data_IF_395807097963
#
_entry.id   IF_395807097963
#
_cell.length_a   1.000
_cell.length_b   1.000
_cell.length_c   1.000
_cell.angle_alpha   90.00
_cell.angle_beta   90.00
_cell.angle_gamma   90.00
#
_symmetry.space_group_name_H-M   'P 1'
#
loop_
_entity.id
_entity.type
_entity.pdbx_description
1 polymer ?
#
# COMPACT_ATOMS: atom_id res chain seq x y z
N UNK A 1 -2.00 -16.07 -2.82
CA UNK A 1 -1.04 -15.11 -2.25
C UNK A 1 -1.00 -16.13 -0.56
N UNK A 2 0.34 -15.92 -0.46
CA UNK A 2 0.94 -16.65 0.73
C UNK A 2 0.76 -16.13 2.29
N UNK A 3 0.46 -14.76 2.35
CA UNK A 3 -0.11 -13.80 3.32
C UNK A 3 -1.36 -13.67 3.23
N UNK A 4 -2.01 -13.18 4.35
CA UNK A 4 -3.55 -12.70 4.58
C UNK A 4 -4.34 -11.47 3.48
N UNK A 5 -5.18 -11.73 2.57
CA UNK A 5 -5.61 -10.82 1.87
C UNK A 5 -6.04 -9.65 2.16
N UNK A 6 -6.11 -9.43 3.88
CA UNK A 6 -6.48 -8.40 4.33
C UNK A 6 -5.13 -7.29 4.53
N UNK A 7 -4.06 -7.76 4.68
CA UNK A 7 -2.82 -7.07 4.29
C UNK A 7 -2.36 -6.52 3.00
N UNK A 8 -3.44 -6.58 1.79
CA UNK A 8 -3.26 -6.35 0.13
C UNK A 8 -4.41 -5.46 0.16
N UNK A 9 -4.48 -3.98 0.65
CA UNK A 9 -5.67 -3.36 0.08
C UNK A 9 -6.08 -3.12 -0.98
N UNK A 10 -4.69 -2.58 -1.82
CA UNK A 10 -4.72 -2.75 -3.64
C UNK A 10 -5.75 -3.78 -4.01
N UNK A 11 -5.56 -5.25 -3.64
CA UNK A 11 -5.86 -5.86 -3.90
C UNK A 11 -7.22 -6.48 -3.91
N UNK A 12 -7.97 -6.06 -2.90
CA UNK A 12 -9.27 -5.75 -2.34
C UNK A 12 -10.36 -4.55 -3.73
N UNK A 13 -9.29 -3.62 -3.91
CA UNK A 13 -9.66 -2.63 -4.60
C UNK A 13 -9.90 -3.37 -5.93
N UNK A 14 -8.87 -4.35 -6.29
CA UNK A 14 -8.65 -4.84 -7.74
C UNK A 14 -9.72 -5.61 -8.15
N UNK A 15 -10.38 -6.39 -7.06
CA UNK A 15 -11.02 -7.35 -6.71
C UNK A 15 -12.54 -6.88 -7.04
N UNK A 16 -12.81 -5.63 -6.62
CA UNK A 16 -13.81 -5.04 -6.59
C UNK A 16 -13.98 -4.79 -7.89
N UNK A 17 -13.36 -3.62 -8.33
CA UNK A 17 -13.06 -2.84 -9.46
C UNK A 17 -13.68 -4.16 -10.55
N UNK A 18 -12.62 -5.27 -10.33
CA UNK A 18 -12.91 -6.48 -11.87
C UNK A 18 -14.79 -6.98 -11.37
N UNK A 19 -14.87 -7.10 -10.44
CA UNK A 19 -16.53 -7.53 -10.47
C UNK A 19 -17.71 -6.18 -11.07
N UNK A 20 -17.40 -5.30 -10.43
CA UNK A 20 -18.14 -3.99 -10.89
C UNK A 20 -17.89 -3.96 -12.71
N UNK A 21 -16.72 -4.57 -13.36
CA UNK A 21 -16.42 -4.40 -15.18
C UNK A 21 -17.27 -6.02 -15.59
N UNK A 22 -17.96 -6.70 -14.20
CA UNK A 22 -18.57 -8.21 -14.58
C UNK A 22 -17.53 -8.94 -15.22
N UNK A 23 -16.03 -9.05 -14.26
CA UNK A 23 -15.43 -10.54 -14.68
C UNK A 23 -16.01 -11.26 -13.73
N UNK A 24 -15.92 -12.39 -14.30
CA UNK A 24 -15.91 -13.86 -12.90
C UNK A 24 -14.84 -13.96 -12.41
N UNK A 25 -14.25 -14.05 -10.58
CA UNK A 25 -13.20 -13.55 -9.90
C UNK A 25 -12.87 -15.35 -9.39
N UNK A 26 -12.17 -15.51 -9.39
CA UNK A 26 -11.32 -16.93 -8.70
C UNK A 26 -10.25 -16.62 -7.49
N UNK A 27 -10.25 -15.79 -6.36
CA UNK A 27 -9.52 -15.78 -5.27
C UNK A 27 -9.07 -17.23 -4.92
N UNK A 28 -7.59 -17.17 -5.08
CA UNK A 28 -6.45 -18.55 -4.47
C UNK A 28 -5.51 -17.64 -3.58
N UNK A 29 -5.58 -18.12 -2.33
CA UNK A 29 -4.85 -17.89 -1.50
C UNK A 29 -5.20 -17.78 -0.20
N UNK A 30 -4.01 -17.32 0.67
CA UNK A 30 -4.66 -17.11 2.43
C UNK A 30 -5.68 -16.16 2.38
N UNK A 31 -6.73 -16.25 3.15
CA UNK A 31 -7.25 -15.26 3.83
C UNK A 31 -8.07 -15.57 5.41
N UNK A 32 -8.36 -14.62 6.12
CA UNK A 32 -8.80 -14.76 7.39
C UNK A 32 -10.60 -14.40 6.92
N UNK A 33 -11.36 -15.20 7.73
CA UNK A 33 -12.69 -14.82 7.74
C UNK A 33 -13.10 -13.29 8.64
N UNK A 34 -13.45 -12.42 7.33
CA UNK A 34 -13.89 -10.71 7.91
C UNK A 34 -15.07 -10.55 6.63
N UNK A 35 -15.34 -9.40 7.37
CA UNK A 35 -16.55 -8.38 6.38
C UNK A 35 -16.35 -8.23 5.29
N UNK A 36 -14.71 -8.02 4.70
CA UNK A 36 -14.38 -8.37 3.51
C UNK A 36 -14.99 -9.42 2.23
N UNK A 37 -14.37 -10.45 3.27
CA UNK A 37 -14.53 -11.85 2.60
C UNK A 37 -16.01 -12.50 2.76
N UNK A 38 -16.62 -12.17 3.38
CA UNK A 38 -18.01 -12.68 3.25
C UNK A 38 -18.93 -11.29 2.15
N UNK A 39 -18.13 -10.10 2.06
CA UNK A 39 -18.74 -9.80 1.11
C UNK A 39 -18.44 -9.92 -0.25
N UNK A 40 -17.53 -10.46 -0.55
CA UNK A 40 -16.83 -11.10 -1.82
C UNK A 40 -17.63 -12.35 -2.52
N UNK A 41 -17.94 -12.77 -1.38
CA UNK A 41 -18.94 -14.07 -1.42
C UNK A 41 -20.04 -14.02 -2.21
N UNK A 42 -20.78 -12.67 -1.15
CA UNK A 42 -21.77 -12.63 -1.62
C UNK A 42 -21.84 -11.58 -3.25
N UNK A 43 -20.93 -11.00 -3.81
CA UNK A 43 -20.74 -10.33 -5.20
C UNK A 43 -20.48 -11.95 -6.09
N UNK A 44 -20.60 -13.25 -5.63
CA UNK A 44 -20.25 -14.10 -6.62
C UNK A 44 -18.59 -14.33 -6.79
N UNK A 45 -17.35 -13.73 -5.90
CA UNK A 45 -16.23 -14.35 -6.00
C UNK A 45 -15.84 -15.81 -5.30
N UNK A 46 -15.92 -16.74 -5.95
CA UNK A 46 -15.29 -18.01 -5.55
C UNK A 46 -13.68 -17.77 -4.97
N UNK A 47 -14.40 -18.13 -3.38
CA UNK A 47 -12.89 -18.03 -2.44
C UNK A 47 -12.25 -19.36 -2.02
N UNK A 48 -11.11 -19.42 -2.82
CA UNK A 48 -10.16 -20.43 -2.30
C UNK A 48 -9.18 -20.74 -1.68
N UNK A 49 -8.89 -21.07 -0.14
CA UNK A 49 -8.08 -20.98 1.04
C UNK A 49 -7.39 -21.75 0.69
N UNK A 50 -5.86 -21.56 0.23
CA UNK A 50 -4.67 -22.25 0.84
C UNK A 50 -4.10 -21.53 1.76
N UNK A 51 -3.86 -22.61 2.95
CA UNK A 51 -2.84 -22.46 3.90
C UNK A 51 -1.17 -21.91 4.14
N UNK A 52 -0.91 -20.40 4.23
CA UNK A 52 0.56 -20.56 3.76
C UNK A 52 0.59 -19.40 4.74
N UNK A 53 1.17 -19.63 6.35
CA UNK A 53 1.78 -18.75 7.21
C UNK A 53 3.03 -19.83 7.51
N UNK A 54 4.53 -18.09 7.28
CA UNK A 54 5.83 -18.21 7.70
C UNK A 54 6.07 -18.74 9.02
N UNK A 55 7.06 -19.64 8.97
CA UNK A 55 7.61 -19.71 10.34
C UNK A 55 8.64 -19.61 10.77
N UNK A 56 9.75 -19.58 11.17
CA UNK A 56 10.99 -18.84 11.91
C UNK A 56 12.26 -19.63 11.36
N UNK A 57 11.13 -20.85 11.13
CA UNK A 57 12.54 -22.14 10.80
C UNK A 57 12.42 -22.36 8.63
N UNK A 58 13.83 -22.28 8.50
CA UNK A 58 13.48 -22.50 6.76
C UNK A 58 13.16 -23.88 6.34
N UNK A 59 13.72 -24.65 7.35
CA UNK A 59 13.07 -26.01 7.04
C UNK A 59 11.82 -26.11 6.93
N UNK A 60 11.34 -25.60 8.13
CA UNK A 60 9.56 -25.50 7.63
C UNK A 60 8.64 -25.02 6.77
N UNK A 61 9.52 -23.62 6.71
CA UNK A 61 8.97 -22.68 5.16
C UNK A 61 9.26 -23.83 4.14
N UNK A 62 10.21 -24.56 3.53
CA UNK A 62 10.28 -25.21 2.62
C UNK A 62 9.26 -26.44 2.38
N UNK A 63 8.94 -26.92 3.84
CA UNK A 63 7.47 -27.97 3.54
C UNK A 63 6.47 -27.29 3.40
N UNK A 64 5.97 -25.98 4.19
CA UNK A 64 5.00 -25.51 4.12
C UNK A 64 5.17 -25.23 2.11
N UNK A 65 5.89 -24.53 1.57
CA UNK A 65 5.95 -24.45 0.42
C UNK A 65 6.06 -25.01 -0.59
N UNK A 66 6.71 -26.63 -0.32
CA UNK A 66 6.09 -27.50 -1.56
C UNK A 66 4.87 -28.25 -1.16
N UNK A 67 4.00 -27.86 0.32
CA UNK A 67 2.37 -28.09 0.43
C UNK A 67 1.56 -26.74 -0.50
N UNK A 68 2.15 -25.87 -0.07
CA UNK A 68 1.14 -24.87 -1.08
C UNK A 68 1.55 -25.17 -2.57
N UNK A 69 2.75 -25.23 -3.36
CA UNK A 69 2.69 -25.54 -4.40
C UNK A 69 1.95 -26.61 -5.15
N UNK A 70 1.84 -27.91 -4.28
CA UNK A 70 0.95 -28.89 -4.81
C UNK A 70 -0.88 -28.89 -4.69
N UNK A 71 -1.09 -28.03 -3.77
CA UNK A 71 -2.31 -27.36 -3.55
C UNK A 71 -2.73 -26.49 -4.83
N UNK A 72 -1.58 -25.68 -4.94
CA UNK A 72 -2.14 -24.75 -5.79
C UNK A 72 -2.25 -25.25 -7.17
N UNK A 73 -1.08 -26.49 -7.59
CA UNK A 73 -1.87 -27.07 -8.69
C UNK A 73 -2.20 -27.81 -8.82
N UNK A 74 -3.62 -28.56 -7.78
CA UNK A 74 -4.44 -29.47 -7.95
C UNK A 74 -5.62 -28.54 -7.94
N UNK A 75 -5.77 -27.65 -7.25
CA UNK A 75 -6.92 -26.26 -7.39
C UNK A 75 -6.50 -26.05 -8.84
N UNK A 76 -5.50 -25.40 -9.62
CA UNK A 76 -5.52 -24.71 -10.79
C UNK A 76 -6.11 -26.03 -12.08
N UNK A 77 -5.52 -26.88 -11.90
CA UNK A 77 -6.07 -28.15 -12.69
C UNK A 77 -7.55 -29.05 -12.51
N UNK A 78 -8.51 -28.59 -11.10
CA UNK A 78 -9.46 -28.49 -11.00
C UNK A 78 -10.68 -27.12 -11.52
N UNK A 79 -9.92 -26.98 -11.43
CA UNK A 79 -10.67 -24.91 -12.20
C UNK A 79 -10.84 -25.40 -13.84
N UNK A 80 -9.95 -26.33 -14.68
CA UNK A 80 -10.64 -26.66 -15.86
C UNK A 80 -10.10 -24.73 -16.83
N UNK A 81 -9.49 -24.14 -16.54
CA UNK A 81 -8.81 -23.12 -17.31
C UNK A 81 -8.78 -23.15 -18.33
N UNK A 82 -9.00 -22.40 -19.37
CA UNK A 82 -9.53 -22.41 -20.38
C UNK A 82 -7.99 -21.01 -20.86
N UNK A 83 -8.31 -20.51 -22.37
CA UNK A 83 -7.31 -19.87 -23.24
C UNK A 83 -7.46 -18.75 -22.68
N UNK A 84 -8.99 -18.52 -23.01
CA UNK A 84 -9.49 -16.69 -21.91
C UNK A 84 -9.06 -16.69 -20.84
N UNK A 85 -8.80 -17.78 -19.79
CA UNK A 85 -8.71 -17.26 -18.63
C UNK A 85 -7.23 -16.87 -18.18
N UNK A 86 -7.08 -15.75 -17.50
CA UNK A 86 -5.89 -14.94 -16.91
C UNK A 86 -5.57 -15.35 -15.53
N UNK A 87 -4.66 -15.88 -15.11
CA UNK A 87 -3.88 -15.75 -13.89
C UNK A 87 -3.47 -14.30 -13.65
N UNK A 88 -4.02 -13.66 -12.13
CA UNK A 88 -3.45 -12.28 -12.17
C UNK A 88 -2.97 -12.51 -11.05
N UNK A 89 -1.55 -12.74 -11.12
CA UNK A 89 -0.67 -13.56 -9.82
C UNK A 89 0.07 -11.72 -9.16
N UNK A 90 0.01 -11.65 -7.98
CA UNK A 90 0.86 -11.09 -7.10
C UNK A 90 2.05 -11.42 -6.91
N UNK A 91 2.85 -11.23 -7.16
CA UNK A 91 4.20 -10.87 -7.03
C UNK A 91 4.75 -11.20 -5.61
N UNK A 92 5.37 -12.07 -5.45
CA UNK A 92 6.21 -11.72 -3.61
C UNK A 92 7.43 -12.92 -3.93
N UNK A 93 8.77 -12.32 -2.94
CA UNK A 93 9.51 -13.07 -3.40
C UNK A 93 9.77 -14.53 -2.95
N UNK A 94 8.63 -15.09 -2.42
CA UNK A 94 8.20 -16.78 -1.51
C UNK A 94 7.28 -17.05 -2.33
N UNK A 95 6.89 -16.41 -3.90
CA UNK A 95 6.24 -17.56 -4.57
C UNK A 95 7.33 -17.85 -5.89
N UNK A 96 8.60 -17.35 -5.73
CA UNK A 96 9.47 -18.00 -6.62
C UNK A 96 9.40 -19.52 -6.64
N UNK A 97 8.84 -20.54 -6.05
CA UNK A 97 8.34 -21.61 -6.30
C UNK A 97 7.53 -21.98 -6.63
N UNK A 98 6.53 -21.50 -6.59
CA UNK A 98 5.19 -21.70 -8.15
C UNK A 98 5.31 -21.17 -10.12
N UNK A 99 5.94 -20.70 -10.01
CA UNK A 99 6.84 -20.20 -11.35
C UNK A 99 6.08 -21.44 -12.49
N UNK A 100 6.51 -22.41 -12.39
CA UNK A 100 6.74 -23.56 -13.35
C UNK A 100 5.13 -23.91 -13.24
N UNK A 101 4.41 -23.95 -12.29
CA UNK A 101 3.01 -24.07 -12.63
C UNK A 101 2.13 -22.95 -13.38
N UNK A 102 2.54 -21.38 -13.41
CA UNK A 102 1.87 -20.11 -13.53
C UNK A 102 2.36 -20.58 -14.87
N UNK A 103 3.66 -20.61 -15.60
CA UNK A 103 4.06 -20.63 -16.84
C UNK A 103 3.17 -21.61 -17.66
N UNK A 104 2.61 -22.05 -17.17
CA UNK A 104 1.42 -23.35 -18.27
C UNK A 104 0.15 -22.77 -18.34
N UNK A 105 -0.34 -21.02 -18.18
CA UNK A 105 -1.56 -20.70 -18.09
C UNK A 105 -1.03 -18.74 -18.59
N UNK A 106 -1.94 -18.49 -18.79
CA UNK A 106 -2.01 -16.84 -19.26
C UNK A 106 -1.68 -16.18 -18.24
N UNK A 107 -0.69 -15.42 -17.63
CA UNK A 107 -1.14 -14.38 -16.56
C UNK A 107 -0.10 -13.25 -16.90
N UNK A 108 -0.69 -12.71 -15.74
CA UNK A 108 -0.24 -10.88 -15.62
C UNK A 108 0.73 -11.18 -14.35
N UNK A 109 1.83 -10.74 -14.43
CA UNK A 109 2.39 -10.15 -12.75
C UNK A 109 1.80 -9.10 -12.40
N UNK A 110 1.47 -9.08 -10.92
CA UNK A 110 1.52 -7.56 -10.06
C UNK A 110 2.40 -7.17 -9.15
N UNK A 111 3.27 -6.33 -9.51
CA UNK A 111 4.19 -5.78 -8.45
C UNK A 111 3.92 -4.50 -7.53
N UNK A 112 3.46 -4.87 -6.57
CA UNK A 112 3.39 -3.83 -5.42
C UNK A 112 4.43 -2.55 -5.05
N UNK A 113 5.70 -3.67 -5.22
CA UNK A 113 6.93 -2.63 -4.68
C UNK A 113 8.12 -3.17 -5.69
N UNK A 114 9.48 -2.38 -5.75
CA UNK A 114 10.03 -2.58 -7.07
C UNK A 114 11.24 -3.71 -6.24
N UNK A 115 10.96 -5.40 -7.08
CA UNK A 115 11.61 -6.27 -6.56
C UNK A 115 12.47 -6.72 -7.74
N UNK A 116 13.71 -6.32 -6.89
CA UNK A 116 15.43 -7.00 -7.59
C UNK A 116 15.32 -8.38 -8.28
N UNK A 117 16.01 -9.02 -9.31
CA UNK A 117 16.55 -10.49 -9.44
C UNK A 117 17.12 -11.07 -8.01
N UNK A 118 16.79 -12.60 -7.27
CA UNK A 118 17.33 -12.56 -6.39
C UNK A 118 18.47 -13.40 -6.97
N UNK A 119 19.56 -13.15 -7.36
CA UNK A 119 21.06 -13.80 -7.78
C UNK A 119 21.50 -14.16 -6.73
N UNK A 120 21.11 -14.28 -4.99
CA UNK A 120 22.06 -15.17 -3.94
C UNK A 120 22.16 -16.65 -4.47
N UNK A 121 23.23 -17.32 -4.45
CA UNK A 121 23.94 -18.54 -4.53
C UNK A 121 22.87 -20.02 -3.55
N UNK A 122 22.53 -19.11 -2.68
CA UNK A 122 21.39 -19.70 -1.72
C UNK A 122 20.32 -20.02 -2.92
N UNK A 123 19.78 -19.07 -3.26
CA UNK A 123 18.22 -19.34 -4.34
C UNK A 123 18.61 -20.29 -5.35
N UNK A 124 19.60 -19.90 -5.89
CA UNK A 124 20.23 -20.65 -6.88
C UNK A 124 20.21 -22.50 -6.64
N UNK A 125 20.62 -22.77 -5.37
CA UNK A 125 20.61 -23.92 -5.36
C UNK A 125 19.39 -24.54 -5.12
N UNK A 126 18.21 -23.51 -4.13
CA UNK A 126 17.18 -24.19 -3.82
C UNK A 126 16.20 -24.26 -5.37
N UNK A 127 16.07 -23.27 -6.33
CA UNK A 127 15.86 -23.02 -7.12
C UNK A 127 16.43 -23.22 -8.21
N UNK A 128 16.78 -24.42 -8.81
CA UNK A 128 17.95 -24.60 -9.94
C UNK A 128 17.18 -24.34 -11.05
N UNK A 129 16.25 -24.35 -11.31
CA UNK A 129 15.10 -24.33 -12.72
C UNK A 129 14.64 -23.10 -13.08
N UNK A 130 14.77 -22.19 -11.70
CA UNK A 130 13.81 -20.93 -12.16
C UNK A 130 15.00 -19.70 -13.00
N UNK A 131 14.11 -19.75 -13.62
CA UNK A 131 14.98 -18.58 -14.53
C UNK A 131 13.48 -16.64 -14.26
N UNK A 132 14.37 -16.12 -13.94
CA UNK A 132 13.08 -15.37 -13.66
C UNK A 132 13.30 -14.34 -14.73
N UNK A 133 14.05 -14.55 -15.61
CA UNK A 133 13.70 -13.43 -16.76
C UNK A 133 12.91 -14.21 -17.63
N UNK A 134 12.91 -15.13 -17.75
CA UNK A 134 12.09 -16.35 -18.63
C UNK A 134 10.75 -15.79 -18.10
N UNK A 135 10.49 -16.18 -16.94
CA UNK A 135 8.85 -16.22 -16.55
C UNK A 135 8.97 -14.76 -16.43
N UNK A 136 9.26 -13.96 -16.48
CA UNK A 136 8.97 -12.34 -16.45
C UNK A 136 8.41 -12.01 -18.09
N UNK A 137 9.05 -12.54 -19.01
CA UNK A 137 8.83 -12.74 -20.19
C UNK A 137 7.98 -12.98 -20.90
N UNK A 138 7.43 -14.35 -20.04
CA UNK A 138 6.85 -14.99 -20.67
C UNK A 138 5.13 -14.52 -20.02
N UNK A 139 4.88 -13.64 -19.22
CA UNK A 139 3.78 -12.95 -19.10
C UNK A 139 3.09 -12.35 -19.95
N UNK A 140 1.63 -11.73 -19.99
CA UNK A 140 0.90 -11.58 -21.10
C UNK A 140 0.89 -9.73 -20.58
N UNK A 141 1.41 -9.56 -19.29
CA UNK A 141 1.37 -8.08 -18.63
C UNK A 141 2.46 -8.15 -17.75
N UNK A 142 3.02 -6.98 -17.49
CA UNK A 142 3.52 -6.74 -16.32
C UNK A 142 2.92 -5.64 -15.50
N UNK A 143 2.25 -5.18 -14.09
CA UNK A 143 1.65 -4.32 -13.24
C UNK A 143 2.48 -3.80 -12.30
N UNK A 144 3.00 -2.39 -12.60
CA UNK A 144 3.26 -1.68 -11.28
C UNK A 144 2.27 -0.78 -10.80
N UNK A 145 2.97 -0.32 -9.27
CA UNK A 145 1.68 1.05 -8.59
C UNK A 145 2.56 1.91 -9.50
N UNK A 146 3.80 2.08 -9.57
CA UNK A 146 4.34 3.60 -9.84
C UNK A 146 5.16 3.34 -11.29
N UNK A 147 5.06 4.97 -11.75
CA UNK A 147 5.64 4.78 -13.20
C UNK A 147 7.12 4.53 -13.22
N UNK A 148 7.91 4.71 -12.69
CA UNK A 148 9.24 5.03 -12.37
C UNK A 148 9.66 3.50 -11.85
N UNK A 149 9.35 2.63 -11.05
CA UNK A 149 9.24 1.43 -10.93
C UNK A 149 9.32 0.47 -12.00
N UNK A 150 8.17 0.69 -12.25
CA UNK A 150 7.31 0.18 -13.77
C UNK A 150 8.71 0.35 -15.25
N UNK A 151 9.24 1.57 -15.29
CA UNK A 151 10.64 1.51 -16.43
C UNK A 151 11.76 1.17 -15.74
N UNK A 152 12.43 1.29 -14.61
CA UNK A 152 13.59 0.79 -13.84
C UNK A 152 13.42 -0.85 -13.81
N UNK A 153 12.34 -1.86 -13.73
CA UNK A 153 12.15 -2.87 -13.76
C UNK A 153 12.06 -3.29 -15.17
N UNK A 154 11.42 -2.58 -16.04
CA UNK A 154 11.47 -2.85 -17.46
C UNK A 154 13.16 -2.81 -17.78
N UNK A 155 13.66 -1.62 -17.77
CA UNK A 155 15.36 -1.67 -17.99
C UNK A 155 16.16 -2.22 -17.82
N UNK A 156 15.99 -3.11 -16.58
CA UNK A 156 16.91 -3.80 -16.32
C UNK A 156 16.80 -5.19 -16.29
N UNK A 157 15.69 -5.55 -16.53
CA UNK A 157 14.85 -6.70 -17.04
C UNK A 157 15.09 -6.78 -18.61
N UNK A 158 15.00 -5.90 -19.66
CA UNK A 158 15.37 -5.96 -21.27
C UNK A 158 13.74 -6.24 -21.66
N UNK A 159 13.14 -5.25 -21.28
CA UNK A 159 11.58 -5.95 -21.59
C UNK A 159 11.34 -5.09 -22.71
N UNK A 160 10.57 -5.36 -23.83
CA UNK A 160 10.00 -4.42 -25.00
C UNK A 160 9.11 -4.06 -24.72
N UNK A 161 8.27 -4.62 -23.84
CA UNK A 161 6.64 -3.96 -23.47
C UNK A 161 6.77 -3.21 -22.06
N UNK A 162 6.31 -1.81 -21.83
CA UNK A 162 5.92 -1.05 -20.80
C UNK A 162 5.55 -1.70 -20.46
N UNK A 163 5.63 -2.00 -19.00
CA UNK A 163 4.72 -2.46 -17.69
C UNK A 163 3.47 -1.57 -17.53
N UNK A 164 2.29 -1.62 -17.18
CA UNK A 164 0.97 -1.42 -17.06
C UNK A 164 1.22 -0.74 -15.64
N UNK A 165 0.72 0.14 -15.32
CA UNK A 165 0.36 1.07 -14.05
C UNK A 165 -0.81 0.97 -13.63
N UNK A 166 -1.08 0.50 -12.22
CA UNK A 166 -2.40 0.73 -11.38
C UNK A 166 -1.62 1.30 -10.27
N UNK A 167 -2.19 2.57 -9.99
CA UNK A 167 -2.14 3.30 -8.37
C UNK A 167 -2.98 2.89 -7.61
N UNK A 168 -1.81 2.00 -6.34
CA UNK A 168 -2.57 1.91 -5.00
C UNK A 168 -3.33 2.74 -4.72
N UNK A 169 -4.61 3.05 -5.18
CA UNK A 169 -5.29 3.80 -4.98
C UNK A 169 -7.07 2.65 -4.29
N UNK A 170 -7.20 2.98 -2.78
CA UNK A 170 -8.44 2.62 -2.50
C UNK A 170 -9.86 2.59 -3.49
N UNK A 171 -10.24 1.92 -3.39
CA UNK A 171 -11.44 1.95 -4.42
C UNK A 171 -12.64 1.85 -3.36
N UNK A 172 -13.58 2.82 -3.23
CA UNK A 172 -14.27 2.80 -1.96
C UNK A 172 -15.98 3.35 -3.02
N UNK A 173 -16.67 2.66 -2.98
CA UNK A 173 -17.86 2.83 -3.60
C UNK A 173 -18.19 4.14 -2.56
N UNK A 174 -19.12 4.97 -3.21
CA UNK A 174 -19.56 6.44 -2.29
C UNK A 174 -20.02 6.57 -1.36
N UNK A 175 -20.59 5.29 -1.41
CA UNK A 175 -21.89 5.15 0.10
C UNK A 175 -21.07 4.26 1.35
N UNK A 176 -20.12 4.11 1.16
CA UNK A 176 -19.45 2.97 2.31
C UNK A 176 -18.62 3.40 3.95
N UNK A 177 -19.23 4.47 4.07
CA UNK A 177 -18.59 5.20 5.14
C UNK A 177 -19.81 5.24 5.73
N UNK A 178 -20.22 3.83 6.07
CA UNK A 178 -21.29 3.27 7.13
C UNK A 178 -20.68 2.65 8.39
N UNK A 179 -21.18 3.65 9.45
CA UNK A 179 -20.51 2.78 10.52
C UNK A 179 -21.15 1.53 11.36
N UNK A 180 -22.22 0.70 10.40
CA UNK A 180 -22.26 -0.48 10.75
C UNK A 180 -21.17 -1.99 10.56
N UNK A 181 -21.07 -2.19 11.53
CA UNK A 181 -20.25 -3.21 11.35
C UNK A 181 -18.73 -2.85 12.26
N UNK A 182 -19.13 -0.98 12.76
CA UNK A 182 -17.81 -0.37 13.47
C UNK A 182 -17.52 -0.95 15.05
N UNK A 183 -16.75 -1.35 15.45
CA UNK A 183 -16.48 -2.29 16.68
C UNK A 183 -16.77 -1.42 17.53
N UNK A 184 -17.51 -1.29 18.84
CA UNK A 184 -17.68 -0.15 19.87
C UNK A 184 -16.11 0.43 20.48
N UNK A 185 -15.17 0.08 20.47
CA UNK A 185 -14.02 -0.16 21.21
C UNK A 185 -13.71 1.40 20.22
N UNK A 186 -13.61 0.53 18.75
CA UNK A 186 -13.01 1.77 17.74
C UNK A 186 -14.26 3.05 17.99
N UNK A 187 -15.29 3.02 18.18
CA UNK A 187 -16.18 3.59 17.71
C UNK A 187 -15.93 5.09 18.53
N UNK A 188 -15.90 4.55 20.39
CA UNK A 188 -15.20 5.41 21.23
C UNK A 188 -13.65 5.85 20.97
N UNK A 189 -12.77 5.31 20.34
CA UNK A 189 -11.34 5.77 20.29
C UNK A 189 -11.72 7.10 19.15
N UNK A 190 -12.56 7.02 18.06
CA UNK A 190 -13.06 7.67 17.27
C UNK A 190 -13.56 9.11 17.41
N UNK A 191 -14.29 8.95 18.71
CA UNK A 191 -15.03 10.16 19.64
C UNK A 191 -14.19 10.68 20.29
N UNK A 192 -13.34 9.73 21.24
CA UNK A 192 -12.27 10.49 22.13
C UNK A 192 -11.02 11.33 21.73
N UNK A 193 -10.71 11.11 20.54
CA UNK A 193 -9.92 11.67 19.30
C UNK A 193 -10.77 12.99 18.71
N UNK A 194 -11.57 12.77 18.33
CA UNK A 194 -12.41 13.72 17.71
C UNK A 194 -12.63 15.03 19.06
N UNK A 195 -12.93 14.35 19.99
CA UNK A 195 -13.28 15.79 21.33
C UNK A 195 -11.89 16.13 21.39
N UNK A 196 -10.61 15.68 21.81
CA UNK A 196 -9.31 16.14 21.92
C UNK A 196 -8.98 17.26 20.69
N UNK A 197 -8.87 16.69 19.50
CA UNK A 197 -8.61 17.61 18.29
C UNK A 197 -10.23 18.38 17.96
N UNK A 198 -10.47 18.86 18.43
CA UNK A 198 -11.60 19.98 18.12
C UNK A 198 -11.22 21.16 18.41
N UNK A 199 -11.11 21.94 17.05
CA UNK A 199 -10.93 23.24 16.56
C UNK A 199 -9.19 23.47 16.13
N UNK A 200 -8.40 22.51 16.35
CA UNK A 200 -7.11 22.33 16.46
C UNK A 200 -6.89 21.85 14.79
N UNK A 201 -6.04 22.61 14.56
CA UNK A 201 -4.37 22.15 13.38
C UNK A 201 -4.18 21.02 13.14
N UNK A 202 -4.91 20.43 12.86
CA UNK A 202 -4.62 18.64 12.89
C UNK A 202 -3.59 17.89 11.88
N UNK A 203 -1.97 17.64 12.39
CA UNK A 203 -1.67 16.83 11.28
C UNK A 203 -1.40 15.72 11.27
N UNK A 204 -1.89 14.63 10.59
CA UNK A 204 -2.06 13.40 10.83
C UNK A 204 -0.96 12.32 9.85
N UNK A 205 -0.36 11.60 10.69
CA UNK A 205 0.45 10.49 10.15
C UNK A 205 -0.47 9.35 10.23
N UNK A 206 -0.69 8.84 9.45
CA UNK A 206 -1.34 7.12 9.41
C UNK A 206 -0.44 6.09 8.77
N UNK A 207 0.07 4.88 9.34
CA UNK A 207 0.26 4.22 8.34
C UNK A 207 1.37 3.00 9.25
N UNK A 208 2.53 2.44 9.17
CA UNK A 208 3.30 1.86 9.57
C UNK A 208 4.54 2.74 10.33
N UNK A 209 4.82 2.06 11.16
CA UNK A 209 5.71 2.72 11.93
C UNK A 209 7.62 2.21 12.11
N UNK A 210 8.13 2.25 11.13
CA UNK A 210 9.82 1.86 11.09
C UNK A 210 10.64 2.92 11.10
N UNK A 211 11.69 2.85 12.28
CA UNK A 211 12.75 3.66 12.39
C UNK A 211 13.59 4.02 11.26
N UNK A 212 13.65 3.44 9.81
CA UNK A 212 14.81 3.92 9.24
C UNK A 212 13.81 4.29 8.23
N UNK A 213 12.46 3.74 7.88
CA UNK A 213 12.04 3.80 6.65
C UNK A 213 10.70 5.60 6.85
N UNK A 214 10.20 5.51 7.91
CA UNK A 214 9.23 6.45 8.03
C UNK A 214 9.47 7.05 9.57
N UNK A 215 10.49 7.97 9.23
CA UNK A 215 11.34 8.73 10.77
C UNK A 215 9.78 9.72 10.97
N UNK A 216 9.42 10.06 12.59
CA UNK A 216 8.65 10.58 12.96
C UNK A 216 8.99 11.59 13.82
N UNK A 217 10.51 11.25 14.27
CA UNK A 217 10.98 11.67 15.42
C UNK A 217 11.10 14.05 15.22
N UNK A 218 11.39 13.94 13.70
CA UNK A 218 11.37 15.40 13.54
C UNK A 218 10.22 16.02 13.33
N UNK A 219 8.94 15.39 13.07
CA UNK A 219 7.99 15.58 12.76
C UNK A 219 7.08 15.54 14.41
N UNK A 220 7.41 14.83 15.12
CA UNK A 220 7.06 15.31 17.20
C UNK A 220 7.73 16.71 17.45
N UNK A 221 9.19 16.67 17.41
CA UNK A 221 9.49 17.96 17.44
C UNK A 221 8.86 18.90 17.27
N UNK A 222 8.66 19.12 15.91
CA UNK A 222 8.45 20.51 15.61
C UNK A 222 7.02 20.89 15.69
N UNK A 223 6.53 19.86 16.36
CA UNK A 223 4.96 19.87 16.57
C UNK A 223 4.75 20.68 18.23
N UNK A 224 5.67 19.81 19.10
CA UNK A 224 6.38 20.17 20.04
C UNK A 224 6.80 21.90 20.22
N UNK A 225 6.97 22.51 19.58
CA UNK A 225 7.50 23.75 19.25
C UNK A 225 6.47 24.68 18.36
N UNK A 226 5.17 24.06 17.87
CA UNK A 226 4.44 25.12 17.83
C UNK A 226 3.73 25.24 18.26
N UNK A 227 1.78 26.65 18.27
CA UNK A 227 1.60 26.71 19.39
C UNK A 227 0.54 25.65 19.66
N UNK A 228 -0.26 25.90 20.13
CA UNK A 228 -0.56 24.90 21.39
C UNK A 228 -2.11 24.57 20.47
N UNK A 229 -2.58 25.33 18.91
CA UNK A 229 -3.59 24.69 18.66
C UNK A 229 -3.01 23.73 17.40
N UNK A 230 -1.71 23.35 17.26
CA UNK A 230 -1.28 22.60 16.02
C UNK A 230 -1.14 21.36 16.97
N UNK A 231 -1.93 19.99 16.60
CA UNK A 231 -2.01 18.81 17.14
C UNK A 231 -1.51 18.09 16.24
N UNK A 232 -0.67 16.79 16.56
CA UNK A 232 -0.32 15.73 15.95
C UNK A 232 -1.06 14.18 16.27
N UNK A 233 -1.48 13.60 15.28
CA UNK A 233 -2.04 12.04 15.44
C UNK A 233 -1.21 11.14 14.98
N UNK A 234 -0.60 10.15 15.65
CA UNK A 234 -0.07 9.41 15.10
C UNK A 234 -0.70 7.85 15.03
N UNK A 235 -1.24 7.92 13.87
CA UNK A 235 -1.90 6.34 13.92
C UNK A 235 -1.64 5.25 13.19
N UNK A 236 -1.35 3.31 13.90
CA UNK A 236 -0.72 2.85 13.30
C UNK A 236 -0.25 1.49 14.01
N UNK A 237 0.39 0.86 13.11
CA UNK A 237 1.51 -0.06 13.98
C UNK A 237 2.55 -0.01 13.03
N UNK A 238 4.07 -0.78 14.42
CA UNK A 238 5.08 -1.61 13.58
C UNK A 238 5.78 -2.37 13.73
N UNK A 239 6.91 -2.78 13.72
CA UNK A 239 7.62 -3.94 14.48
C UNK A 239 8.82 -3.28 14.96
N UNK A 240 9.21 -4.01 15.59
CA UNK A 240 10.13 -3.51 17.05
C UNK A 240 10.89 -2.42 17.79
N UNK A 241 9.07 -2.39 18.52
CA UNK A 241 9.27 -1.15 19.31
C UNK A 241 8.83 0.32 19.17
N UNK A 242 9.15 0.20 17.74
CA UNK A 242 9.41 1.93 17.21
C UNK A 242 8.34 2.93 17.25
N UNK A 243 6.82 2.19 17.78
CA UNK A 243 5.84 2.96 17.77
C UNK A 243 5.53 3.28 19.40
N UNK A 244 6.02 2.28 20.39
CA UNK A 244 6.03 2.28 21.75
C UNK A 244 7.31 2.98 22.05
N UNK A 245 8.53 3.07 21.45
CA UNK A 245 9.52 4.23 21.71
C UNK A 245 9.24 5.83 21.84
N UNK A 246 8.41 5.71 20.22
CA UNK A 246 8.06 7.48 20.10
C UNK A 246 6.52 7.30 21.13
N UNK A 247 6.16 6.94 20.96
CA UNK A 247 4.96 7.24 22.19
C UNK A 247 5.47 7.31 23.55
N UNK A 248 6.25 6.77 24.27
CA UNK A 248 6.56 7.01 25.51
C UNK A 248 7.51 8.20 25.67
N UNK A 249 8.29 8.52 24.45
CA UNK A 249 9.19 9.77 24.60
C UNK A 249 8.11 11.06 24.02
N UNK A 250 7.16 10.96 23.43
CA UNK A 250 6.44 12.46 22.81
C UNK A 250 5.16 12.24 23.13
N UNK A 251 4.20 10.91 23.17
CA UNK A 251 2.80 11.09 23.57
C UNK A 251 2.17 11.91 24.85
N UNK A 252 1.92 13.16 24.41
CA UNK A 252 1.10 14.95 25.06
C UNK A 252 0.31 15.05 24.88
N UNK A 253 -0.38 15.81 25.26
CA UNK A 253 -1.61 16.20 24.59
C UNK A 253 -1.66 17.39 23.41
N UNK A 254 -0.41 17.52 23.04
CA UNK A 254 -0.16 17.97 21.60
C UNK A 254 0.38 16.92 20.62
N UNK A 255 0.42 15.83 20.90
CA UNK A 255 0.86 14.64 19.80
C UNK A 255 0.48 13.42 20.21
N UNK A 256 -1.01 12.71 20.15
CA UNK A 256 -1.81 11.52 20.29
C UNK A 256 -1.52 10.29 19.47
N UNK A 257 -0.53 9.29 20.14
CA UNK A 257 -0.45 8.09 19.16
C UNK A 257 -1.71 7.13 19.80
N UNK A 258 -2.40 6.78 18.26
CA UNK A 258 -3.66 5.97 18.55
C UNK A 258 -3.21 4.49 17.94
N UNK A 259 -3.41 3.37 18.42
CA UNK A 259 -3.31 1.71 17.40
C UNK A 259 -3.87 1.95 15.89
N UNK A 260 -3.96 0.99 15.06
CA UNK A 260 -4.00 0.84 13.83
C UNK A 260 -5.25 0.38 13.90
N UNK A 261 -6.16 1.09 13.39
CA UNK A 261 -7.66 1.87 12.95
C UNK A 261 -7.91 0.36 11.74
N UNK A 262 -8.73 -0.52 11.76
CA UNK A 262 -8.77 -1.23 10.87
C UNK A 262 -9.69 -0.40 9.25
N UNK A 263 -9.30 -0.67 8.10
CA UNK A 263 -10.04 -0.04 7.20
C UNK A 263 -10.96 -0.56 7.08
N UNK A 264 -12.28 0.14 6.50
CA UNK A 264 -12.36 1.50 6.10
C UNK A 264 -12.15 2.71 7.92
N UNK A 265 -12.51 2.17 8.56
CA UNK A 265 -13.10 3.06 9.74
C UNK A 265 -11.77 3.61 10.27
N UNK A 266 -10.13 3.50 9.65
CA UNK A 266 -9.00 4.48 10.42
C UNK A 266 -9.49 6.06 9.05
N UNK A 267 -10.30 5.99 7.45
CA UNK A 267 -10.85 7.02 7.38
C UNK A 267 -12.08 8.27 8.05
N UNK A 268 -12.41 7.80 9.56
CA UNK A 268 -13.00 8.62 10.21
C UNK A 268 -11.81 9.31 10.78
N UNK A 269 -10.86 9.08 10.96
CA UNK A 269 -9.57 9.75 11.39
C UNK A 269 -8.83 10.63 10.73
N UNK A 270 -8.72 10.17 9.60
CA UNK A 270 -8.53 11.01 8.07
C UNK A 270 -9.31 12.19 7.69
N UNK A 271 -10.73 11.96 7.93
CA UNK A 271 -11.47 13.08 7.62
C UNK A 271 -11.18 14.17 8.72
N UNK A 272 -10.49 13.87 9.86
CA UNK A 272 -10.31 15.34 10.76
C UNK A 272 -9.30 15.50 10.80
N UNK A 273 -7.99 15.12 9.62
CA UNK A 273 -6.91 15.96 9.38
C UNK A 273 -7.04 17.07 9.07
N UNK A 274 -6.09 18.09 9.04
CA UNK A 274 -6.41 19.08 8.38
C UNK A 274 -5.02 19.13 7.42
N UNK A 275 -3.61 18.37 7.80
CA UNK A 275 -2.60 18.08 6.91
C UNK A 275 -2.36 16.61 7.04
N UNK A 276 -2.01 16.00 5.87
CA UNK A 276 -1.38 14.23 6.27
C UNK A 276 0.21 14.15 5.99
N UNK A 277 0.48 13.90 6.59
CA UNK A 277 2.16 13.24 6.92
C UNK A 277 2.76 12.58 5.86
N UNK A 278 3.54 12.56 5.07
CA UNK A 278 3.95 11.63 3.96
C UNK A 278 5.33 11.24 4.66
N UNK A 279 5.77 10.58 5.39
CA UNK A 279 7.05 10.27 5.96
C UNK A 279 8.07 9.01 4.96
N UNK A 280 8.50 9.39 4.18
CA UNK A 280 9.18 8.07 3.33
C UNK A 280 11.04 8.33 3.44
N UNK A 281 11.54 7.46 3.84
CA UNK A 281 13.28 7.84 3.86
C UNK A 281 13.84 7.37 2.88
N UNK A 282 15.00 8.14 2.01
CA UNK A 282 16.12 6.93 0.86
C UNK A 282 16.49 6.56 1.52
N UNK A 283 17.07 6.90 2.51
CA UNK A 283 18.23 5.87 3.33
C UNK A 283 18.16 4.79 3.79
N UNK A 284 18.14 3.53 2.66
CA UNK A 284 17.76 2.57 2.58
C UNK A 284 18.70 1.60 3.34
N UNK A 285 18.69 0.31 3.36
CA UNK A 285 20.20 -0.51 3.24
C UNK A 285 20.08 -1.01 2.60
N UNK A 286 18.80 -1.39 1.23
CA UNK A 286 18.99 -2.17 0.01
C UNK A 286 18.66 -0.56 -1.05
N UNK A 287 19.76 -1.34 -2.30
CA UNK A 287 19.11 -0.92 -3.50
C UNK A 287 17.35 -0.92 -3.31
N UNK A 288 17.08 -1.82 -3.41
CA UNK A 288 15.40 -1.93 -3.83
C UNK A 288 14.48 -1.00 -2.64
N UNK A 289 15.19 -1.19 -1.31
CA UNK A 289 14.46 0.06 -0.56
C UNK A 289 14.73 1.09 -0.69
N UNK A 290 15.87 1.49 -1.40
CA UNK A 290 15.56 2.96 -1.86
C UNK A 290 14.53 3.13 -3.35
N UNK A 291 14.91 2.18 -3.71
CA UNK A 291 13.98 2.98 -5.50
C UNK A 291 12.27 2.77 -4.74
N UNK A 292 12.02 1.96 -3.76
CA UNK A 292 10.97 1.59 -2.82
C UNK A 292 10.57 2.83 -2.00
N UNK A 293 11.89 3.33 -1.62
CA UNK A 293 11.42 5.07 -1.31
C UNK A 293 11.50 6.37 -1.77
N UNK A 294 12.29 6.07 -2.94
CA UNK A 294 12.11 7.81 -3.82
C UNK A 294 10.90 7.10 -4.60
N UNK A 295 10.84 6.08 -4.99
CA UNK A 295 9.21 5.92 -6.09
C UNK A 295 8.23 5.48 -5.52
N UNK A 296 7.72 6.03 -4.50
CA UNK A 296 6.86 5.41 -3.40
C UNK A 296 5.50 5.34 -3.83
N UNK A 297 4.69 4.50 -3.68
CA UNK A 297 3.06 4.28 -3.72
C UNK A 297 2.26 4.35 -3.10
N UNK A 298 2.09 5.29 -2.10
CA UNK A 298 1.73 5.39 -0.69
C UNK A 298 0.30 5.22 -1.43
N UNK A 299 -0.91 4.34 -0.63
CA UNK A 299 -2.33 4.41 -0.61
C UNK A 299 -2.74 5.43 0.47
N UNK A 300 -2.14 5.90 1.33
CA UNK A 300 -2.45 7.35 1.74
C UNK A 300 -2.50 8.90 1.26
N UNK A 301 -1.51 8.64 -0.07
CA UNK A 301 -1.84 9.73 -1.28
C UNK A 301 -3.53 9.96 -1.23
N UNK A 302 -3.80 8.34 -1.54
CA UNK A 302 -5.60 9.21 -1.95
C UNK A 302 -5.96 9.46 -0.85
N UNK A 303 -6.00 8.52 0.11
CA UNK A 303 -6.77 8.88 1.16
C UNK A 303 -6.61 9.76 1.87
N UNK A 304 -5.86 11.04 1.69
CA UNK A 304 -5.79 12.24 2.15
C UNK A 304 -6.37 12.74 1.00
N UNK A 305 -6.09 12.36 -0.11
CA UNK A 305 -6.62 13.63 -1.49
C UNK A 305 -8.24 13.31 -1.98
N UNK A 306 -8.64 12.40 -1.45
CA UNK A 306 -9.93 11.97 -1.14
C UNK A 306 -10.88 13.25 -0.28
N UNK A 307 -10.28 13.69 0.94
CA UNK A 307 -10.60 14.67 1.62
C UNK A 307 -10.27 16.34 1.67
N UNK A 308 -9.42 16.00 0.36
CA UNK A 308 -8.54 17.36 0.30
C UNK A 308 -7.68 17.96 1.33
N UNK A 309 -7.50 16.54 1.83
CA UNK A 309 -6.04 17.23 2.90
C UNK A 309 -4.73 17.51 1.77
N UNK A 310 -4.32 18.72 2.41
CA UNK A 310 -2.61 18.96 2.08
C UNK A 310 -2.00 18.06 2.63
N UNK A 311 -1.44 17.68 2.19
CA UNK A 311 0.16 16.79 2.42
C UNK A 311 1.65 17.35 2.71
N UNK A 312 2.33 16.72 4.08
CA UNK A 312 4.09 17.19 3.79
C UNK A 312 4.55 15.83 3.82
N UNK A 313 5.65 16.07 2.88
CA UNK A 313 6.42 14.90 2.64
C UNK A 313 7.98 15.05 3.00
N UNK A 314 9.05 13.93 2.98
CA UNK A 314 10.28 13.94 2.85
C UNK A 314 9.94 14.45 1.48
N UNK A 315 11.43 15.00 0.79
CA UNK A 315 12.10 15.10 -0.38
C UNK A 315 12.62 13.70 -1.51
N UNK A 316 11.28 13.46 -1.84
CA UNK A 316 11.52 12.21 -2.65
C UNK A 316 10.69 12.44 -4.11
N UNK A 317 10.88 11.50 -5.15
CA UNK A 317 10.99 12.44 -6.56
C UNK A 317 9.25 11.61 -6.93
N UNK A 318 8.81 10.70 -6.21
CA UNK A 318 7.90 10.38 -6.68
C UNK A 318 6.16 11.26 -5.70
N UNK A 319 6.65 11.80 -4.60
CA UNK A 319 5.96 12.71 -3.85
C UNK A 319 6.47 14.44 -4.65
N UNK A 320 6.96 14.67 -4.73
CA UNK A 320 7.59 16.09 -5.07
C UNK A 320 7.19 16.60 -6.78
N UNK A 321 7.14 15.42 -7.41
CA UNK A 321 6.62 15.42 -8.79
C UNK A 321 4.77 15.82 -8.75
N UNK A 322 4.06 14.97 -7.95
CA UNK A 322 3.26 15.55 -8.00
C UNK A 322 2.41 16.42 -7.34
N UNK A 323 3.21 16.51 -5.76
CA UNK A 323 2.89 17.64 -5.35
C UNK A 323 3.00 19.16 -6.28
N UNK A 324 4.11 19.21 -6.90
CA UNK A 324 4.23 20.28 -7.97
C UNK A 324 3.14 20.40 -9.08
N UNK A 325 3.13 19.10 -9.62
CA UNK A 325 1.74 19.47 -10.53
C UNK A 325 0.79 19.60 -10.11
N UNK A 326 0.15 19.11 -8.88
CA UNK A 326 -1.66 19.14 -8.24
C UNK A 326 -1.78 20.31 -7.13
N UNK A 327 -0.39 20.87 -7.26
CA UNK A 327 -0.17 21.97 -5.40
C UNK A 327 -1.19 20.87 -4.68
N UNK A 328 -0.62 19.75 -4.32
CA UNK A 328 -1.08 19.12 -2.85
C UNK A 328 -0.56 19.06 -1.91
N UNK A 329 0.41 19.48 -2.03
CA UNK A 329 1.42 19.48 -1.03
C UNK A 329 2.78 19.76 -0.96
N UNK A 330 3.65 19.85 0.11
CA UNK A 330 5.43 20.64 -0.09
C UNK A 330 5.97 19.70 0.19
N UNK A 331 7.27 19.99 0.11
CA UNK A 331 8.20 18.90 0.78
C UNK A 331 9.11 19.48 1.54
N UNK A 332 9.84 18.80 2.23
CA UNK A 332 11.07 19.07 3.27
C UNK A 332 12.17 18.88 2.74
N UNK A 333 13.09 19.59 2.97
CA UNK A 333 14.18 19.71 2.18
C UNK A 333 15.15 18.45 3.05
N UNK A 334 16.45 17.89 2.41
CA UNK A 334 17.34 16.97 3.69
C UNK A 334 18.66 18.41 3.87
N UNK A 335 19.24 18.25 5.14
CA UNK A 335 18.51 17.10 6.46
C UNK A 335 16.93 18.02 6.85
N UNK A 336 16.17 17.13 7.08
CA UNK A 336 14.77 17.44 8.04
C UNK A 336 15.47 17.77 9.28
N UNK A 337 14.39 18.92 9.37
CA UNK A 337 14.99 19.64 10.77
C UNK A 337 13.59 19.74 11.11
N UNK A 338 13.16 19.78 12.70
CA UNK A 338 11.87 20.49 13.38
C UNK A 338 11.67 21.70 12.47
N UNK A 339 12.28 23.17 12.41
CA UNK A 339 12.44 24.33 11.68
C UNK A 339 11.68 24.05 10.38
N UNK A 340 12.53 23.17 9.77
CA UNK A 340 11.68 23.17 8.35
C UNK A 340 10.38 22.50 8.50
N UNK A 341 10.06 21.80 8.93
CA UNK A 341 8.92 21.29 9.21
C UNK A 341 7.61 22.45 9.90
N UNK A 342 8.21 22.80 10.27
CA UNK A 342 7.22 23.48 11.12
C UNK A 342 6.98 25.05 9.90
N UNK A 343 8.10 25.61 9.39
CA UNK A 343 7.83 26.32 8.16
C UNK A 343 7.23 25.79 6.82
N UNK A 344 7.27 24.77 6.86
CA UNK A 344 6.19 24.38 5.75
C UNK A 344 4.69 24.02 5.90
N UNK A 345 4.60 23.84 7.25
CA UNK A 345 3.29 23.80 7.49
C UNK A 345 2.73 25.04 8.16
N UNK A 346 3.06 25.93 8.24
CA UNK A 346 3.02 27.34 8.43
C UNK A 346 2.44 27.30 6.88
N UNK A 347 3.07 27.46 5.69
CA UNK A 347 3.18 27.82 3.91
C UNK A 347 1.66 26.83 4.18
N UNK A 348 1.64 25.55 4.27
CA UNK A 348 0.53 25.01 4.16
C UNK A 348 -0.67 25.72 4.66
N UNK A 349 -0.95 25.99 5.87
CA UNK A 349 -1.86 26.27 6.05
C UNK A 349 -2.36 27.69 5.74
N UNK A 350 -1.33 28.53 5.70
CA UNK A 350 -1.44 30.07 4.77
C UNK A 350 -2.00 30.12 3.22
N UNK A 351 -1.81 28.83 2.86
CA UNK A 351 -2.28 28.64 1.59
C UNK A 351 -3.64 27.32 1.32
N UNK A 352 -4.08 27.11 2.44
CA UNK A 352 -4.87 25.74 2.83
C UNK A 352 -5.53 26.13 1.63
N UNK A 353 -6.84 26.46 0.97
CA UNK A 353 -7.96 25.77 0.34
C UNK A 353 -7.03 26.12 -1.05
N UNK A 354 -5.68 26.05 -1.94
CA UNK A 354 -5.25 26.20 -3.20
C UNK A 354 -4.63 24.39 -2.58
N UNK A 355 -4.32 24.23 -1.79
CA UNK A 355 -3.36 23.04 -1.37
C UNK A 355 -4.38 21.59 -1.07
N UNK A 356 -5.56 21.83 -1.00
CA UNK A 356 -6.70 21.32 -0.59
C UNK A 356 -7.56 21.06 -1.78
N UNK A 357 -7.58 22.35 -2.55
CA UNK A 357 -8.30 21.71 -3.81
C UNK A 357 -7.59 20.96 -4.67
N UNK A 358 -6.08 21.35 -4.82
CA UNK A 358 -4.86 20.45 -5.20
C UNK A 358 -5.01 18.89 -5.49
N UNK A 359 -4.98 18.27 -3.50
CA UNK A 359 -5.36 17.30 -3.60
C UNK A 359 -6.59 16.69 -3.85
N UNK A 360 -8.14 17.19 -3.56
CA UNK A 360 -8.94 17.05 -4.57
C UNK A 360 -8.39 16.25 -6.43
N UNK A 361 -8.41 17.23 -6.87
CA UNK A 361 -8.04 17.23 -8.23
C UNK A 361 -6.82 15.69 -8.26
N UNK A 362 -6.04 15.99 -7.49
CA UNK A 362 -4.96 14.57 -7.58
C UNK A 362 -5.80 13.39 -7.89
N UNK A 363 -6.48 13.00 -6.39
CA UNK A 363 -7.96 12.26 -6.03
C UNK A 363 -8.81 11.67 -7.32
N UNK A 364 -8.66 13.01 -8.09
CA UNK A 364 -10.24 12.41 -9.21
C UNK A 364 -8.92 12.44 -10.35
N UNK A 365 -8.26 12.45 -10.69
CA UNK A 365 -7.23 12.84 -11.82
C UNK A 365 -7.41 11.18 -12.34
N UNK A 366 -6.83 9.80 -11.05
CA UNK A 366 -6.76 8.90 -11.28
C UNK A 366 -8.28 8.06 -11.08
N UNK A 367 -8.20 7.41 -12.59
CA UNK A 367 -9.65 6.40 -12.94
C UNK A 367 -9.38 5.19 -12.86
N UNK A 368 -9.18 4.36 -11.51
CA UNK A 368 -8.78 2.87 -11.33
C UNK A 368 -9.69 2.07 -12.17
N UNK A 369 -10.96 2.46 -12.21
CA UNK A 369 -11.84 1.73 -13.68
C UNK A 369 -11.49 1.70 -14.74
N UNK A 370 -11.04 2.71 -15.53
CA UNK A 370 -10.81 3.35 -16.64
C UNK A 370 -9.32 2.48 -16.82
N UNK A 371 -8.61 2.37 -15.94
CA UNK A 371 -7.02 2.21 -15.83
C UNK A 371 -7.13 0.45 -16.00
N UNK A 372 -7.93 -0.58 -15.29
CA UNK A 372 -7.81 -1.52 -15.16
C UNK A 372 -8.77 -2.01 -16.49
N UNK A 373 -9.84 -1.67 -16.86
CA UNK A 373 -10.54 -1.92 -18.18
C UNK A 373 -9.74 -1.84 -19.52
N UNK A 374 -9.04 -0.85 -19.40
CA UNK A 374 -7.32 -0.83 -20.10
C UNK A 374 -6.68 -1.95 -20.36
N UNK A 375 -6.16 -2.20 -19.40
CA UNK A 375 -5.17 -3.33 -19.14
C UNK A 375 -5.78 -4.61 -19.65
N UNK A 376 -7.13 -4.56 -18.94
CA UNK A 376 -7.58 -6.17 -19.63
C UNK A 376 -8.08 -6.08 -20.92
N UNK A 377 -8.12 -5.34 -21.90
CA UNK A 377 -8.63 -4.82 -23.20
C UNK A 377 -7.02 -5.10 -23.91
N UNK A 378 -5.95 -4.86 -23.17
CA UNK A 378 -4.46 -5.11 -23.73
C UNK A 378 -3.71 -6.27 -23.71
N UNK A 379 -4.52 -7.37 -22.79
CA UNK A 379 -3.95 -8.21 -22.67
C UNK A 379 -4.86 -9.71 -22.71
#
# INVERSE_FOLDING_TARGET
>A
MHNDLMDYPPMISLIDIMKELGEDIIYIGHYTDSPTTRRFEELGVKLIKLGCIRSNSDWTNLKIYKQYKKALSEQLKSLNLTSSDIIWYVYSQTSNFIHDILSRYRYVIHYFEYAPQNDSWKFRLLYPSYNQLEFVRKAIGIVHCEYNRGQIYRAINGLDKSPFILPNKPYVKEHSMDESGMPDDIKKLIMDVKHKVQCKKVILYQGFFASVERRLEEFCQAINQMPSDYVMIAMGKGPNNYYDVLKKKYQSDKILFIPFIIPPFHLYVTEMASIGVMSYSPHQKTHAGVVNALYCAPNKIFEYGKYGKPMIANDVPALKYIFKEYHCGEVVDYPITPNAISTILEKLFSNYDMYSKGALEYYQSVDLIKIVKGILASI
#
